data_IF_632607092196
#
_entry.id   IF_632607092196
#
_cell.length_a   1.000
_cell.length_b   1.000
_cell.length_c   1.000
_cell.angle_alpha   90.00
_cell.angle_beta   90.00
_cell.angle_gamma   90.00
#
_symmetry.space_group_name_H-M   'P 1'
#
loop_
_entity.id
_entity.type
_entity.pdbx_description
1 polymer ?
#
# COMPACT_ATOMS: atom_id res chain seq x y z
N UNK A 1 -0.18 39.05 -15.98
CA UNK A 1 -0.52 37.63 -15.25
C UNK A 1 -0.92 36.79 -15.77
N UNK A 2 0.77 35.82 -16.29
CA UNK A 2 0.69 34.72 -16.86
C UNK A 2 1.58 33.73 -16.66
N UNK A 3 2.19 33.74 -14.99
CA UNK A 3 2.80 33.22 -13.79
C UNK A 3 2.22 31.67 -13.93
N UNK A 4 1.14 32.05 -13.30
CA UNK A 4 0.33 31.11 -12.41
C UNK A 4 -0.04 29.69 -13.23
N UNK A 5 -0.34 30.10 -14.78
CA UNK A 5 -1.00 28.87 -15.39
C UNK A 5 0.05 27.78 -15.76
N UNK A 6 1.49 28.51 -16.28
CA UNK A 6 2.28 27.83 -16.89
C UNK A 6 3.44 27.00 -14.91
N UNK A 7 3.06 27.57 -14.31
CA UNK A 7 3.79 26.99 -12.97
C UNK A 7 2.76 25.58 -12.54
N UNK A 8 1.02 25.62 -13.03
CA UNK A 8 0.04 24.61 -12.55
C UNK A 8 0.49 23.15 -13.45
N UNK A 9 0.79 23.64 -14.92
CA UNK A 9 0.63 23.09 -15.77
C UNK A 9 2.37 22.00 -15.45
N UNK A 10 3.42 22.33 -15.47
CA UNK A 10 4.60 21.83 -14.91
C UNK A 10 4.48 20.91 -13.77
N UNK A 11 3.78 21.41 -12.60
CA UNK A 11 3.85 21.00 -11.41
C UNK A 11 2.91 19.93 -11.52
N UNK A 12 1.46 19.86 -12.29
CA UNK A 12 0.83 18.36 -12.37
C UNK A 12 1.74 17.06 -13.63
N UNK A 13 2.32 17.88 -14.59
CA UNK A 13 2.93 17.08 -15.15
C UNK A 13 3.87 16.07 -14.56
N UNK A 14 5.02 16.81 -13.80
CA UNK A 14 5.85 16.03 -12.49
C UNK A 14 5.15 15.74 -11.21
N UNK A 15 3.66 16.00 -11.22
CA UNK A 15 2.98 14.89 -10.41
C UNK A 15 2.16 13.69 -10.87
N UNK A 16 1.64 13.69 -12.48
CA UNK A 16 1.66 12.75 -13.40
C UNK A 16 2.89 11.63 -13.48
N UNK A 17 3.78 11.91 -13.67
CA UNK A 17 5.10 11.12 -13.48
C UNK A 17 5.82 10.81 -12.33
N UNK A 18 5.82 11.32 -11.49
CA UNK A 18 5.62 10.71 -9.48
C UNK A 18 5.07 9.91 -9.73
N UNK A 19 2.99 9.93 -10.18
CA UNK A 19 2.41 8.74 -9.48
C UNK A 19 2.54 7.53 -10.45
N UNK A 20 3.08 8.12 -11.73
CA UNK A 20 3.01 6.39 -13.04
C UNK A 20 4.41 5.89 -12.42
N UNK A 21 5.41 6.75 -11.74
CA UNK A 21 6.57 6.12 -11.11
C UNK A 21 6.16 5.18 -9.85
N UNK A 22 5.29 5.47 -9.18
CA UNK A 22 4.93 5.15 -8.05
C UNK A 22 4.40 3.53 -8.38
N UNK A 23 3.53 4.08 -9.37
CA UNK A 23 2.72 2.56 -9.90
C UNK A 23 3.07 1.74 -10.25
N UNK A 24 4.65 1.82 -11.23
CA UNK A 24 5.39 0.83 -11.85
C UNK A 24 6.20 0.71 -10.84
N UNK A 25 6.75 0.90 -10.02
CA UNK A 25 7.17 1.07 -9.12
C UNK A 25 6.79 -0.31 -7.75
N UNK A 26 5.57 -0.34 -7.57
CA UNK A 26 4.58 -1.04 -6.90
C UNK A 26 3.69 -2.35 -8.00
N UNK A 27 3.95 -1.89 -9.12
CA UNK A 27 3.92 -3.24 -9.71
C UNK A 27 4.78 -3.91 -10.08
N UNK A 28 5.87 -3.80 -9.93
CA UNK A 28 7.46 -4.61 -9.90
C UNK A 28 7.77 -5.18 -8.58
N UNK A 29 7.57 -5.11 -7.78
CA UNK A 29 7.15 -5.62 -6.26
C UNK A 29 6.68 -6.08 -6.05
N UNK A 30 5.01 -6.13 -6.79
CA UNK A 30 4.29 -7.40 -6.46
C UNK A 30 4.61 -8.32 -7.71
N UNK A 31 5.12 -8.05 -8.99
CA UNK A 31 5.61 -9.09 -9.85
C UNK A 31 6.65 -10.01 -9.43
N UNK A 32 7.57 -9.61 -8.55
CA UNK A 32 8.73 -9.78 -7.75
C UNK A 32 8.50 -11.29 -7.25
N UNK A 33 9.09 -12.15 -8.04
CA UNK A 33 8.95 -13.86 -7.72
C UNK A 33 8.99 -14.34 -6.32
N UNK A 34 9.85 -13.48 -5.39
CA UNK A 34 10.27 -13.67 -4.20
C UNK A 34 9.31 -13.14 -3.30
N UNK A 35 9.12 -12.02 -3.67
CA UNK A 35 7.45 -11.33 -2.92
C UNK A 35 6.33 -12.31 -3.35
N UNK A 36 5.91 -12.79 -3.98
CA UNK A 36 5.24 -13.80 -4.35
C UNK A 36 5.28 -15.07 -3.89
N UNK A 37 6.14 -15.64 -3.83
CA UNK A 37 7.12 -17.38 -2.86
C UNK A 37 6.56 -16.62 -1.67
N UNK A 38 6.65 -15.06 -0.52
CA UNK A 38 6.47 -14.59 0.56
C UNK A 38 5.02 -14.73 0.80
N UNK A 39 4.13 -14.10 -0.02
CA UNK A 39 3.16 -14.08 -0.17
C UNK A 39 2.17 -15.32 -0.29
N UNK A 40 2.63 -16.75 -1.02
CA UNK A 40 2.23 -18.13 -1.21
C UNK A 40 2.58 -18.60 0.17
N UNK A 41 3.59 -18.12 0.91
CA UNK A 41 3.89 -18.81 2.48
C UNK A 41 2.99 -18.34 3.40
N UNK A 42 2.91 -16.85 3.18
CA UNK A 42 1.82 -16.41 4.27
C UNK A 42 0.31 -16.97 4.06
N UNK A 43 -0.28 -17.26 2.51
CA UNK A 43 -1.44 -17.81 2.30
C UNK A 43 -1.56 -19.00 2.91
N UNK A 44 -0.95 -19.81 2.68
CA UNK A 44 -0.54 -21.42 3.46
C UNK A 44 -0.62 -21.39 4.72
N UNK A 45 -0.43 -20.71 5.41
CA UNK A 45 -0.19 -20.25 7.02
C UNK A 45 -1.65 -19.78 7.41
N UNK A 46 -2.34 -18.66 6.85
CA UNK A 46 -3.75 -18.22 7.15
C UNK A 46 -4.98 -19.58 6.87
N UNK A 47 -4.60 -20.13 5.57
CA UNK A 47 -5.04 -21.74 5.19
C UNK A 47 -5.11 -21.98 6.07
N UNK A 48 -3.74 -22.66 6.82
CA UNK A 48 -4.00 -23.77 7.64
C UNK A 48 -4.47 -23.64 9.34
N UNK A 49 -4.56 -22.01 9.56
CA UNK A 49 -5.82 -21.57 10.28
C UNK A 49 -7.36 -21.05 10.38
N UNK A 50 -7.56 -22.19 8.94
CA UNK A 50 -8.71 -22.06 8.88
C UNK A 50 -9.36 -20.61 7.81
N UNK A 51 -8.22 -19.73 7.25
CA UNK A 51 -8.95 -18.39 6.49
C UNK A 51 -8.30 -18.76 5.22
N UNK A 52 -9.36 -18.20 4.55
CA UNK A 52 -9.30 -18.29 2.86
C UNK A 52 -9.10 -17.08 2.37
N UNK A 53 -7.58 -16.41 2.21
CA UNK A 53 -8.17 -15.40 1.19
C UNK A 53 -7.38 -15.23 0.18
N UNK A 54 -7.53 -13.94 -0.57
CA UNK A 54 -7.19 -14.08 -1.98
C UNK A 54 -5.20 -13.73 -2.34
N UNK A 55 -5.45 -12.55 -1.01
CA UNK A 55 -3.99 -11.98 -1.03
C UNK A 55 -4.21 -11.28 0.47
N UNK A 56 -3.03 -10.83 0.91
CA UNK A 56 -2.83 -10.18 2.51
C UNK A 56 -3.67 -8.74 2.68
N UNK A 57 -3.65 -8.15 0.90
CA UNK A 57 -4.67 -6.52 1.34
C UNK A 57 -6.01 -7.44 1.25
N UNK A 58 -6.58 -7.97 0.47
CA UNK A 58 -8.38 -8.47 0.30
C UNK A 58 -8.49 -9.04 1.80
N UNK A 59 -7.74 -9.29 2.55
CA UNK A 59 -8.30 -9.85 4.05
C UNK A 59 -8.93 -9.32 4.99
N UNK A 60 -8.31 -7.71 4.78
CA UNK A 60 -9.21 -6.65 5.68
C UNK A 60 -10.29 -5.93 4.62
N UNK A 61 -9.88 -5.60 3.71
CA UNK A 61 -10.56 -4.75 2.52
C UNK A 61 -11.74 -5.59 2.42
N UNK A 62 -11.85 -6.54 2.08
CA UNK A 62 -13.35 -7.63 1.15
C UNK A 62 -13.65 -8.42 2.43
N UNK A 63 -13.08 -8.85 3.56
CA UNK A 63 -13.85 -9.52 4.45
C UNK A 63 -14.74 -8.80 5.61
N UNK A 64 -13.78 -7.88 5.93
CA UNK A 64 -14.50 -6.47 7.03
C UNK A 64 -14.87 -5.70 6.29
N UNK A 65 -14.53 -4.86 5.69
CA UNK A 65 -15.60 -3.41 4.74
C UNK A 65 -16.79 -3.87 4.47
N UNK A 66 -17.59 -4.65 3.66
CA UNK A 66 -18.83 -4.57 3.63
C UNK A 66 -19.32 -5.03 4.84
N UNK A 67 -18.92 -5.72 5.99
CA UNK A 67 -19.75 -6.24 6.75
C UNK A 67 -20.00 -5.04 8.02
N UNK A 68 -18.73 -4.14 7.89
CA UNK A 68 -18.57 -3.25 8.80
C UNK A 68 -19.77 -1.75 8.39
N UNK A 69 -20.09 -1.67 6.89
CA UNK A 69 -20.58 -1.20 6.54
C UNK A 69 -21.95 -1.59 6.55
N UNK A 70 -22.73 -2.43 6.56
CA UNK A 70 -24.19 -3.07 6.76
C UNK A 70 -24.18 -2.99 8.61
N UNK A 71 -23.51 -2.77 9.17
CA UNK A 71 -23.93 -2.90 10.75
C UNK A 71 -23.94 -1.57 11.00
N UNK A 72 -23.17 -0.30 10.73
CA UNK A 72 -23.04 0.96 10.53
C UNK A 72 -24.34 1.54 10.15
N UNK A 73 -25.32 1.24 8.95
CA UNK A 73 -26.24 1.67 8.75
C UNK A 73 -27.41 1.04 9.94
N UNK A 74 -27.42 0.15 10.21
CA UNK A 74 -28.13 -0.14 10.99
C UNK A 74 -27.85 0.37 12.91
N UNK A 75 -26.47 0.68 12.67
CA UNK A 75 -26.15 1.18 14.33
C UNK A 75 -26.66 0.08 15.45
N UNK A 76 -25.99 -1.21 15.33
CA UNK A 76 -25.95 -2.33 15.95
C UNK A 76 -24.89 -2.59 16.74
N UNK A 77 -24.81 -1.71 17.89
CA UNK A 77 -23.60 -1.84 18.46
C UNK A 77 -22.76 -3.10 19.10
N UNK A 78 -23.68 -4.02 18.80
CA UNK A 78 -23.57 -5.52 19.73
C UNK A 78 -22.88 -6.73 18.66
N UNK A 79 -23.71 -5.97 17.48
CA UNK A 79 -22.85 -7.22 16.20
C UNK A 79 -21.55 -5.82 15.94
N UNK A 80 -21.47 -4.80 15.83
CA UNK A 80 -20.14 -4.27 15.56
C UNK A 80 -18.83 -4.97 16.67
N UNK A 81 -19.53 -5.20 18.00
CA UNK A 81 -18.37 -5.45 18.78
C UNK A 81 -17.87 -6.73 18.81
N UNK A 82 -18.92 -7.76 17.84
CA UNK A 82 -18.44 -9.09 17.44
C UNK A 82 -18.25 -9.21 16.40
N UNK A 83 -17.78 -8.58 15.36
CA UNK A 83 -17.05 -8.16 14.08
C UNK A 83 -15.91 -7.82 14.71
N UNK A 84 -15.30 -6.89 15.29
CA UNK A 84 -13.97 -6.02 16.15
C UNK A 84 -13.66 -7.38 16.75
N UNK A 85 -14.09 -8.50 17.90
CA UNK A 85 -13.78 -9.92 18.01
C UNK A 85 -13.04 -10.43 16.94
N UNK A 86 -13.98 -10.79 15.67
CA UNK A 86 -13.47 -11.39 14.77
C UNK A 86 -11.81 -10.94 13.94
N UNK A 87 -11.94 -9.76 13.34
CA UNK A 87 -11.16 -9.16 13.22
C UNK A 87 -9.54 -9.18 14.09
N UNK A 88 -9.61 -8.68 15.28
CA UNK A 88 -8.74 -9.43 16.21
C UNK A 88 -8.35 -10.18 16.42
N UNK A 89 -9.06 -11.45 15.89
CA UNK A 89 -8.53 -12.80 15.82
C UNK A 89 -8.08 -12.87 14.41
N UNK A 90 -8.41 -12.68 13.49
CA UNK A 90 -8.07 -12.69 12.28
C UNK A 90 -6.22 -12.26 12.58
N UNK A 91 -6.36 -11.03 13.05
CA UNK A 91 -4.90 -10.29 13.55
C UNK A 91 -3.97 -10.61 13.74
N UNK A 92 -4.41 -11.60 14.33
CA UNK A 92 -3.78 -11.88 15.88
C UNK A 92 -2.78 -13.10 15.04
N UNK A 93 -3.91 -13.92 13.73
CA UNK A 93 -3.15 -14.89 13.20
C UNK A 93 -2.58 -14.53 12.04
N UNK A 94 -2.85 -13.07 11.50
CA UNK A 94 -2.09 -11.83 10.07
C UNK A 94 -0.36 -12.18 11.08
N UNK A 95 -0.44 -11.67 12.10
CA UNK A 95 0.84 -11.46 12.87
C UNK A 95 1.57 -12.87 13.60
N UNK A 96 0.94 -13.73 13.90
CA UNK A 96 1.95 -14.79 13.89
C UNK A 96 2.15 -15.36 12.30
N UNK A 97 1.34 -15.24 11.40
CA UNK A 97 2.42 -15.78 10.19
C UNK A 97 2.85 -14.91 9.44
N UNK A 98 3.19 -13.69 9.56
CA UNK A 98 3.78 -12.47 8.61
C UNK A 98 5.19 -12.49 9.51
N UNK A 99 5.42 -12.68 11.15
CA UNK A 99 6.73 -13.01 12.15
C UNK A 99 7.51 -13.73 11.56
N UNK A 100 7.66 -14.48 10.73
CA UNK A 100 8.66 -15.71 10.64
C UNK A 100 9.15 -14.87 9.10
N UNK A 101 8.59 -14.14 8.55
CA UNK A 101 8.71 -13.71 6.80
C UNK A 101 9.29 -12.21 7.24
N UNK A 102 8.78 -11.38 8.21
CA UNK A 102 9.40 -10.08 8.51
C UNK A 102 10.72 -9.78 7.94
N UNK A 103 12.29 -10.50 8.34
CA UNK A 103 13.21 -9.71 7.51
C UNK A 103 13.26 -10.06 6.22
N UNK A 104 12.88 -10.71 5.39
CA UNK A 104 12.81 -11.79 4.13
C UNK A 104 11.80 -10.00 3.68
N UNK A 105 10.46 -9.98 3.99
CA UNK A 105 9.41 -8.96 3.72
C UNK A 105 10.04 -7.47 3.71
N UNK A 106 11.31 -6.94 4.97
CA UNK A 106 11.80 -5.81 5.10
C UNK A 106 13.21 -5.79 4.21
N UNK A 107 13.83 -6.76 3.80
CA UNK A 107 14.87 -6.94 2.68
C UNK A 107 14.43 -6.48 1.66
N UNK A 108 13.58 -7.16 1.48
CA UNK A 108 13.23 -7.43 -0.32
C UNK A 108 12.51 -5.48 -0.41
N UNK A 109 11.26 -5.54 0.47
CA UNK A 109 11.23 -3.79 0.34
C UNK A 109 12.09 -2.86 0.34
N UNK A 110 13.01 -2.79 1.50
CA UNK A 110 13.98 -2.12 1.31
C UNK A 110 15.32 -2.14 -0.36
N UNK A 111 15.08 -3.18 -1.07
CA UNK A 111 16.06 -3.31 -2.07
C UNK A 111 14.68 -2.53 -2.96
N UNK A 112 13.58 -2.43 -3.08
CA UNK A 112 12.54 -2.23 -4.22
C UNK A 112 12.27 -0.73 -3.94
N UNK A 113 12.57 0.17 -2.45
CA UNK A 113 12.60 0.72 -2.39
C UNK A 113 13.93 2.03 -2.73
N UNK A 114 15.32 1.14 -2.69
CA UNK A 114 16.46 2.15 -3.06
C UNK A 114 16.14 2.21 -4.72
N UNK A 115 15.36 1.39 -5.56
CA UNK A 115 15.37 1.11 -6.74
C UNK A 115 14.51 2.84 -7.04
N UNK A 116 13.10 2.44 -6.11
CA UNK A 116 12.32 4.03 -6.68
C UNK A 116 12.83 5.12 -6.68
N UNK A 117 14.06 5.21 -5.41
CA UNK A 117 14.76 6.32 -4.80
C UNK A 117 15.94 6.55 -6.03
N UNK A 118 16.29 5.69 -6.57
CA UNK A 118 17.18 5.69 -7.81
C UNK A 118 16.36 6.26 -9.12
N UNK A 119 15.13 5.41 -9.40
CA UNK A 119 14.61 6.06 -10.86
C UNK A 119 13.99 7.55 -10.40
N UNK A 120 13.54 7.79 -9.04
CA UNK A 120 13.08 9.03 -8.80
C UNK A 120 13.94 10.47 -8.85
N UNK A 121 15.54 10.35 -9.28
CA UNK A 121 16.34 11.03 -8.36
C UNK A 121 15.95 12.43 -9.74
N UNK A 122 15.31 12.32 -11.07
CA UNK A 122 15.49 12.74 -12.20
C UNK A 122 14.38 13.56 -11.21
N UNK A 123 13.25 13.84 -10.59
CA UNK A 123 12.22 13.91 -10.75
C UNK A 123 12.17 14.53 -8.98
N UNK A 124 13.26 14.46 -8.16
CA UNK A 124 13.35 15.37 -7.26
C UNK A 124 14.07 16.56 -7.70
N UNK A 125 15.04 16.47 -8.69
CA UNK A 125 15.63 17.64 -9.32
C UNK A 125 14.74 18.76 -10.05
N UNK A 126 13.69 18.00 -11.08
CA UNK A 126 12.75 18.55 -11.36
C UNK A 126 12.09 19.70 -10.24
N UNK A 127 11.27 18.65 -8.97
CA UNK A 127 10.71 19.28 -8.40
C UNK A 127 11.33 20.72 -7.11
N UNK A 128 12.48 20.61 -7.14
CA UNK A 128 13.82 21.38 -6.66
C UNK A 128 13.72 22.76 -7.38
N UNK A 129 13.46 22.56 -9.26
CA UNK A 129 13.77 23.58 -9.61
C UNK A 129 12.56 24.44 -9.93
N UNK A 130 11.24 23.59 -9.82
CA UNK A 130 9.76 24.27 -9.53
C UNK A 130 9.73 24.80 -8.34
N UNK A 131 10.34 24.69 -7.49
CA UNK A 131 10.00 25.37 -5.99
C UNK A 131 11.25 26.53 -6.06
N UNK A 132 12.07 26.19 -6.38
CA UNK A 132 13.18 27.47 -6.69
C UNK A 132 12.42 28.62 -7.36
N UNK A 133 12.07 28.33 -8.48
CA UNK A 133 10.67 28.85 -9.52
C UNK A 133 10.02 29.53 -9.26
N UNK A 134 8.86 28.68 -8.46
CA UNK A 134 7.41 29.26 -7.74
C UNK A 134 7.17 29.17 -6.52
N UNK A 135 8.35 28.79 -5.50
CA UNK A 135 7.73 28.63 -4.06
C UNK A 135 8.11 29.36 -3.25
N UNK A 136 7.92 30.93 -4.25
CA UNK A 136 8.09 31.89 -3.59
C UNK A 136 6.82 33.12 -3.57
N UNK A 137 5.48 32.58 -2.84
CA UNK A 137 4.40 33.19 -1.87
C UNK A 137 4.58 33.58 -0.29
#
# INVERSE_FOLDING_TARGET
GCSQVNSDELFYAAGDEKFDLQQEAFERFNADPRYIELQDTWLRCMAAEGYNFRDRFASIAESFQPRINELLENYDAAAVAELRAEEIEIVTVDIACVTPLADNLQELAAEHEKQLVEDAAGLFVKFAELKERYGSR
#
